data_IF_682724056701
#
_entry.id   IF_682724056701
#
_cell.length_a   1.000
_cell.length_b   1.000
_cell.length_c   1.000
_cell.angle_alpha   90.00
_cell.angle_beta   90.00
_cell.angle_gamma   90.00
#
_symmetry.space_group_name_H-M   'P 1'
#
loop_
_entity.id
_entity.type
_entity.pdbx_description
1 polymer ?
#
# COMPACT_ATOMS: atom_id res chain seq x y z
N UNK A 1 -19.86 31.24 16.99
CA UNK A 1 -20.06 30.26 17.86
C UNK A 1 -19.60 28.82 17.26
N UNK A 2 -20.32 28.43 16.37
CA UNK A 2 -20.03 27.46 15.21
C UNK A 2 -18.43 27.45 15.14
N UNK A 3 -18.19 28.35 14.77
CA UNK A 3 -16.65 28.79 14.04
C UNK A 3 -15.43 28.49 15.04
N UNK A 4 -15.78 28.15 16.55
CA UNK A 4 -14.94 28.32 17.43
C UNK A 4 -15.02 26.53 17.63
N UNK A 5 -16.39 25.74 17.81
CA UNK A 5 -16.52 24.53 17.96
C UNK A 5 -16.02 23.89 16.59
N UNK A 6 -15.66 24.66 15.60
CA UNK A 6 -15.13 23.93 14.41
C UNK A 6 -13.66 23.77 14.58
N UNK A 7 -12.84 25.02 15.02
CA UNK A 7 -11.31 24.89 15.45
C UNK A 7 -11.54 24.13 16.19
N UNK A 8 -12.06 23.76 17.89
CA UNK A 8 -12.27 22.66 18.61
C UNK A 8 -11.77 21.37 17.80
N UNK A 9 -12.49 20.96 17.17
CA UNK A 9 -13.42 19.62 16.23
C UNK A 9 -11.57 19.61 15.62
N UNK A 10 -11.24 20.43 15.01
CA UNK A 10 -9.78 20.05 14.01
C UNK A 10 -8.80 20.50 14.83
N UNK A 11 -9.13 20.87 15.86
CA UNK A 11 -7.65 21.08 16.36
C UNK A 11 -5.94 20.29 16.47
N UNK A 12 -6.69 18.88 16.74
CA UNK A 12 -5.74 17.58 16.55
C UNK A 12 -6.45 16.58 15.84
N UNK A 13 -6.68 16.28 15.07
CA UNK A 13 -7.98 15.14 14.10
C UNK A 13 -6.17 13.93 13.97
N UNK A 14 -5.99 13.82 15.00
CA UNK A 14 -4.84 12.14 14.81
C UNK A 14 -5.14 11.95 13.34
N UNK A 15 -4.11 11.16 12.68
CA UNK A 15 -3.91 10.52 11.40
C UNK A 15 -3.31 9.31 11.75
N UNK A 16 -3.92 8.34 11.34
CA UNK A 16 -3.51 6.94 11.67
C UNK A 16 -2.19 6.56 10.17
N UNK A 17 -0.84 6.59 10.86
CA UNK A 17 -0.29 6.03 9.82
C UNK A 17 -0.34 4.42 9.55
N UNK A 18 -0.06 4.17 8.23
CA UNK A 18 -0.37 3.01 7.85
C UNK A 18 0.44 2.61 6.49
N UNK A 19 0.42 1.14 6.10
CA UNK A 19 1.28 1.07 4.46
C UNK A 19 0.41 0.17 3.68
N UNK A 20 0.05 0.89 2.76
CA UNK A 20 -0.76 0.32 1.42
C UNK A 20 -0.93 -1.47 1.15
N UNK A 21 -1.83 -2.45 1.55
CA UNK A 21 -0.64 -3.96 1.68
C UNK A 21 -1.81 -3.82 0.06
N UNK A 22 -2.64 -3.30 -0.57
CA UNK A 22 -3.37 -3.84 -1.52
C UNK A 22 -4.43 -2.31 -2.13
N UNK A 23 -4.08 -2.99 -3.35
CA UNK A 23 -5.47 -1.65 -4.18
C UNK A 23 -5.57 -1.96 -5.67
N UNK A 24 -6.80 -3.02 -5.28
CA UNK A 24 -7.42 -3.75 -5.97
C UNK A 24 -8.58 -3.26 -6.75
N UNK A 25 -9.39 -2.45 -6.04
CA UNK A 25 -10.55 -1.63 -6.19
C UNK A 25 -10.53 -0.14 -6.66
N UNK A 26 -11.42 0.17 -7.12
CA UNK A 26 -11.81 1.70 -7.39
C UNK A 26 -12.32 2.27 -5.99
N UNK A 27 -11.23 3.73 -6.24
CA UNK A 27 -11.50 4.69 -5.17
C UNK A 27 -11.03 4.10 -3.32
N UNK A 28 -10.60 3.15 -3.50
CA UNK A 28 -10.63 1.90 -2.18
C UNK A 28 -8.60 1.76 -2.07
N UNK A 29 -8.43 1.88 -0.59
CA UNK A 29 -7.13 1.37 -0.57
C UNK A 29 -6.93 0.56 0.77
N UNK A 30 -6.86 -0.87 0.57
CA UNK A 30 -6.39 -1.20 1.89
C UNK A 30 -5.21 -1.53 2.77
N UNK A 31 -5.20 -0.21 3.54
CA UNK A 31 -3.97 -0.49 4.57
C UNK A 31 -3.76 -1.36 5.86
N UNK A 32 -2.33 -1.44 6.09
CA UNK A 32 -2.62 -2.07 7.89
C UNK A 32 -1.79 -1.49 8.65
N UNK A 33 -2.11 -1.15 9.70
CA UNK A 33 -1.31 -0.40 10.66
C UNK A 33 -1.24 -0.93 11.58
N UNK A 34 0.56 -0.94 12.04
CA UNK A 34 1.30 -1.79 12.87
C UNK A 34 1.36 -1.01 14.16
N UNK A 35 0.82 -1.61 15.36
CA UNK A 35 0.86 -0.94 16.73
C UNK A 35 1.90 -1.70 17.49
N UNK A 36 2.88 -1.10 18.28
CA UNK A 36 3.73 -1.92 18.98
C UNK A 36 2.45 -2.10 20.55
N UNK A 37 2.52 -2.85 21.20
CA UNK A 37 1.70 -3.31 22.66
C UNK A 37 2.61 -4.32 23.64
N UNK A 38 3.09 -3.79 24.36
CA UNK A 38 3.48 -4.72 25.35
C UNK A 38 2.28 -6.07 26.25
N UNK A 39 2.65 -7.65 25.95
CA UNK A 39 1.63 -8.63 25.96
C UNK A 39 2.33 -9.19 27.18
N UNK A 40 1.27 -8.32 28.51
CA UNK A 40 1.67 -9.35 29.75
C UNK A 40 1.50 -10.84 29.69
N UNK A 41 1.02 -11.35 29.17
CA UNK A 41 0.02 -12.87 28.79
C UNK A 41 1.07 -13.83 28.89
N UNK A 42 1.70 -13.94 27.82
CA UNK A 42 2.71 -15.17 27.49
C UNK A 42 4.13 -14.46 27.46
N UNK A 43 4.60 -13.48 27.52
CA UNK A 43 5.77 -13.45 27.52
C UNK A 43 6.92 -11.51 28.29
N UNK A 44 5.51 -11.55 28.53
CA UNK A 44 5.97 -10.03 29.13
C UNK A 44 6.72 -9.04 28.57
N UNK A 45 6.47 -9.03 26.54
CA UNK A 45 7.08 -8.75 25.77
C UNK A 45 6.50 -7.89 24.90
N UNK A 46 7.42 -6.94 24.08
CA UNK A 46 6.81 -5.70 23.34
C UNK A 46 6.33 -6.88 22.26
N UNK A 47 5.29 -6.85 21.74
CA UNK A 47 4.80 -7.42 20.30
C UNK A 47 3.86 -6.40 19.25
N UNK A 48 3.91 -6.87 18.04
CA UNK A 48 3.04 -5.90 16.83
C UNK A 48 1.56 -5.96 17.23
N UNK A 49 0.87 -5.92 16.67
CA UNK A 49 -0.75 -5.51 16.57
C UNK A 49 -0.52 -4.98 14.87
N UNK A 50 -1.56 -5.90 13.95
CA UNK A 50 -1.30 -5.28 13.05
C UNK A 50 -3.19 -5.48 12.70
N UNK A 51 -3.68 -4.52 11.87
CA UNK A 51 -4.88 -3.91 11.82
C UNK A 51 -5.33 -3.23 10.42
N UNK A 52 -6.23 -4.14 9.72
CA UNK A 52 -6.42 -3.53 8.41
C UNK A 52 -7.56 -2.55 8.16
N UNK A 53 -7.38 -1.83 7.41
CA UNK A 53 -8.28 -0.37 7.05
C UNK A 53 -8.59 -0.49 5.84
N UNK A 54 -10.24 -0.30 5.36
CA UNK A 54 -10.31 0.28 4.10
C UNK A 54 -10.61 1.87 4.28
N UNK A 55 -9.51 1.66 3.37
CA UNK A 55 -9.93 3.72 2.95
C UNK A 55 -10.38 3.99 1.50
N UNK A 56 -11.05 5.52 1.63
CA UNK A 56 -11.24 5.84 0.90
C UNK A 56 -10.22 6.75 0.02
N UNK A 57 -10.06 6.22 -0.92
CA UNK A 57 -8.42 7.25 -1.92
C UNK A 57 -9.58 7.95 -3.14
N UNK A 58 -10.22 9.09 -3.15
CA UNK A 58 -10.99 9.36 -4.12
C UNK A 58 -10.44 9.32 -5.78
N UNK A 59 -9.11 9.74 -5.58
CA UNK A 59 -8.39 10.04 -6.70
C UNK A 59 -7.35 8.95 -7.25
N UNK A 60 -7.45 7.86 -6.36
CA UNK A 60 -7.07 6.52 -6.74
C UNK A 60 -5.26 6.83 -6.93
N UNK A 61 -4.77 7.36 -5.94
CA UNK A 61 -3.03 7.84 -5.73
C UNK A 61 -2.12 6.72 -5.27
N UNK A 62 -3.41 6.27 -4.31
CA UNK A 62 -2.46 5.00 -3.33
C UNK A 62 -1.66 3.83 -4.40
N UNK A 63 -0.58 3.09 -4.14
CA UNK A 63 -0.02 2.00 -4.99
C UNK A 63 0.41 0.90 -3.43
N UNK A 64 0.44 -0.40 -3.71
CA UNK A 64 0.70 -1.20 -2.69
C UNK A 64 2.33 -0.80 -2.30
N UNK A 65 2.62 -0.99 -1.12
CA UNK A 65 3.70 -0.21 -0.03
C UNK A 65 3.82 0.82 0.22
N UNK A 66 2.66 1.67 -0.31
CA UNK A 66 3.07 2.86 0.05
C UNK A 66 3.07 3.26 1.53
N UNK A 67 3.49 4.19 2.36
CA UNK A 67 3.26 4.63 3.52
C UNK A 67 2.36 5.69 3.45
N UNK A 68 1.15 5.71 4.01
CA UNK A 68 0.14 6.61 4.26
C UNK A 68 -0.37 7.23 5.54
N UNK A 69 -0.85 8.16 5.62
CA UNK A 69 -1.59 9.05 6.67
C UNK A 69 -2.77 9.00 5.91
N UNK A 70 -3.68 8.70 6.88
CA UNK A 70 -5.32 8.39 6.83
C UNK A 70 -6.00 9.01 8.44
N UNK A 71 -6.65 9.74 7.98
CA UNK A 71 -8.31 10.18 8.71
C UNK A 71 -9.21 9.28 8.97
N UNK A 72 -10.08 9.42 10.21
CA UNK A 72 -11.55 9.24 10.15
C UNK A 72 -12.47 10.13 9.73
N UNK A 73 -13.32 9.58 8.98
CA UNK A 73 -14.46 10.23 8.09
C UNK A 73 -15.89 10.14 8.30
N UNK A 74 -16.88 10.95 7.87
CA UNK A 74 -18.26 10.02 7.23
C UNK A 74 -18.14 8.84 6.56
N UNK A 75 -18.86 8.00 7.12
CA UNK A 75 -19.01 6.99 6.23
C UNK A 75 -19.45 6.24 4.99
N UNK A 76 -18.20 6.10 4.11
CA UNK A 76 -18.18 6.42 2.49
C UNK A 76 -19.07 5.18 1.90
N UNK A 77 -18.46 4.03 3.13
CA UNK A 77 -19.51 2.52 2.74
C UNK A 77 -19.39 1.94 3.87
N UNK A 78 -19.87 0.99 4.20
CA UNK A 78 -20.24 -0.19 5.08
C UNK A 78 -18.80 -0.41 5.74
N UNK A 79 -17.87 -0.57 5.36
CA UNK A 79 -15.93 -0.36 5.50
C UNK A 79 -15.07 0.43 5.52
N UNK A 80 -15.61 1.76 4.61
CA UNK A 80 -14.94 2.59 4.36
C UNK A 80 -15.25 4.21 5.10
N UNK A 81 -14.80 4.30 6.60
CA UNK A 81 -15.13 5.16 7.49
C UNK A 81 -13.68 5.91 7.95
N UNK A 82 -12.85 5.85 7.20
CA UNK A 82 -11.69 6.33 6.82
C UNK A 82 -11.27 6.98 5.39
N UNK A 83 -10.77 8.09 5.21
CA UNK A 83 -10.01 8.97 4.42
C UNK A 83 -8.44 9.28 3.99
N UNK A 84 -8.09 8.95 2.71
CA UNK A 84 -6.07 9.80 2.66
C UNK A 84 -6.62 10.27 2.71
N UNK A 85 -5.28 11.18 3.77
CA UNK A 85 -5.02 12.25 3.87
C UNK A 85 -3.70 12.74 3.03
N UNK A 86 -2.61 11.64 3.21
CA UNK A 86 -1.94 12.29 2.19
C UNK A 86 -0.28 10.88 2.25
N UNK A 87 -0.15 10.90 1.14
CA UNK A 87 1.50 9.50 1.42
C UNK A 87 2.60 10.32 1.76
N UNK A 88 3.02 9.98 2.63
CA UNK A 88 4.23 10.03 3.40
C UNK A 88 5.46 9.58 2.52
N UNK A 89 5.75 8.64 2.54
CA UNK A 89 6.47 7.72 1.24
C UNK A 89 5.97 6.88 0.20
N UNK A 90 6.20 7.09 -0.99
CA UNK A 90 5.76 6.45 -1.87
C UNK A 90 7.17 5.52 -2.33
N UNK A 91 5.95 3.77 -2.62
CA UNK A 91 6.95 2.73 -2.93
C UNK A 91 7.96 3.13 -3.94
N UNK A 92 9.56 2.60 -4.09
CA UNK A 92 10.61 3.27 -4.58
C UNK A 92 10.36 2.38 -5.86
N UNK A 93 10.04 1.07 -5.78
CA UNK A 93 10.30 0.19 -6.38
C UNK A 93 9.19 0.81 -7.87
N UNK A 94 7.87 1.03 -7.26
CA UNK A 94 6.76 1.57 -7.86
C UNK A 94 6.93 3.11 -8.41
N UNK A 95 7.46 3.62 -7.87
CA UNK A 95 8.20 4.88 -8.89
C UNK A 95 8.90 4.26 -9.54
N UNK A 96 9.86 3.62 -9.20
CA UNK A 96 10.74 3.56 -10.54
C UNK A 96 10.43 3.16 -11.82
N UNK A 97 9.47 2.04 -11.59
CA UNK A 97 8.94 1.65 -12.79
C UNK A 97 8.19 2.81 -13.57
N UNK A 98 6.89 3.64 -12.71
CA UNK A 98 6.46 5.04 -13.97
C UNK A 98 7.51 5.56 -14.00
N UNK A 99 9.01 6.05 -13.49
CA UNK A 99 9.90 6.76 -14.43
C UNK A 99 10.64 6.16 -15.62
N UNK A 100 10.62 4.81 -15.29
CA UNK A 100 11.46 3.77 -16.42
C UNK A 100 10.25 2.76 -17.04
N UNK A 101 9.26 2.93 -17.42
CA UNK A 101 8.53 2.58 -18.11
C UNK A 101 8.97 0.86 -19.45
N UNK A 102 9.89 1.08 -19.57
CA UNK A 102 11.17 0.33 -20.00
C UNK A 102 11.75 -1.06 -19.92
N UNK A 103 11.38 -0.87 -18.21
CA UNK A 103 11.46 -2.08 -17.16
C UNK A 103 10.18 -3.28 -16.96
N UNK A 104 8.61 -1.99 -17.49
CA UNK A 104 7.83 -3.22 -17.34
C UNK A 104 7.79 -4.19 -18.51
N UNK A 105 8.01 -5.06 -17.56
CA UNK A 105 7.95 -6.53 -18.37
C UNK A 105 6.73 -7.01 -18.96
N UNK A 106 5.69 -7.39 -19.26
CA UNK A 106 4.87 -8.37 -19.71
C UNK A 106 5.31 -10.31 -19.30
N UNK A 107 4.18 -10.72 -18.41
CA UNK A 107 4.67 -12.10 -18.15
C UNK A 107 4.79 -13.26 -19.47
N UNK A 108 4.36 -12.63 -20.33
CA UNK A 108 4.67 -13.18 -21.98
C UNK A 108 5.78 -12.36 -22.56
N UNK A 109 6.32 -11.47 -22.34
CA UNK A 109 8.49 -11.09 -22.71
C UNK A 109 8.75 -11.87 -21.63
N UNK A 110 8.49 -12.03 -20.40
CA UNK A 110 9.32 -13.12 -19.49
C UNK A 110 9.21 -14.70 -20.20
N UNK A 111 8.84 -14.98 -20.32
CA UNK A 111 7.97 -16.42 -21.38
C UNK A 111 8.90 -16.24 -22.37
N UNK A 112 9.05 -15.42 -23.38
CA UNK A 112 9.42 -15.55 -24.86
C UNK A 112 10.92 -15.03 -24.39
N UNK A 113 11.23 -14.23 -23.40
CA UNK A 113 13.10 -14.44 -23.02
C UNK A 113 13.14 -15.22 -22.13
N UNK A 114 12.55 -16.02 -21.63
CA UNK A 114 12.95 -17.68 -20.86
C UNK A 114 13.23 -18.84 -21.72
N UNK A 115 12.90 -18.12 -22.97
CA UNK A 115 12.82 -19.29 -24.16
C UNK A 115 14.14 -19.32 -25.53
N UNK A 116 14.28 -17.95 -25.29
CA UNK A 116 15.26 -17.40 -25.77
C UNK A 116 16.55 -17.73 -25.30
N UNK A 117 16.62 -17.49 -23.97
CA UNK A 117 17.97 -17.42 -22.91
C UNK A 117 18.04 -19.44 -22.73
N UNK A 118 17.26 -20.08 -23.27
CA UNK A 118 17.66 -21.45 -23.49
C UNK A 118 18.87 -21.85 -24.02
N UNK A 119 19.38 -22.28 -23.57
CA UNK A 119 20.75 -22.89 -24.31
C UNK A 119 20.25 -24.29 -25.59
N UNK A 120 20.06 -24.04 -26.60
CA UNK A 120 19.71 -25.27 -27.48
C UNK A 120 21.08 -25.98 -28.02
N UNK A 121 21.57 -27.17 -27.32
CA UNK A 121 22.61 -27.75 -27.66
C UNK A 121 22.32 -28.63 -28.95
N UNK A 122 23.48 -28.19 -29.80
CA UNK A 122 23.33 -28.94 -30.84
C UNK A 122 24.37 -30.16 -30.45
N UNK A 123 23.59 -31.67 -31.32
CA UNK A 123 24.53 -33.15 -31.32
C UNK A 123 25.64 -32.82 -32.04
N UNK A 124 26.76 -33.12 -31.33
CA UNK A 124 28.38 -32.85 -32.26
C UNK A 124 28.14 -33.23 -33.06
N UNK A 125 27.84 -34.23 -33.91
CA UNK A 125 27.73 -34.68 -35.42
C UNK A 125 26.99 -33.69 -36.55
N UNK A 126 26.05 -32.84 -35.74
CA UNK A 126 25.06 -32.28 -36.82
C UNK A 126 25.82 -30.32 -36.56
N UNK A 127 27.30 -30.45 -36.05
CA UNK A 127 27.84 -29.33 -36.10
C UNK A 127 28.59 -28.76 -37.72
#
# INVERSE_FOLDING_TARGET
>A
MISKIFEIVHKHQKFISGVCISKTHTKTAMCQVKRLYFDKGKYSALNYKTTKYMIHDPNDICAVGDQVHFRECAPVSKRKAHVVEKIVKKNPITEFLRQNPQYIVTPKEIAERKENDKIKYKHITDL
#
